data_IF_250775681654
#
_entry.id   IF_250775681654
#
_cell.length_a   1.000
_cell.length_b   1.000
_cell.length_c   1.000
_cell.angle_alpha   90.00
_cell.angle_beta   90.00
_cell.angle_gamma   90.00
#
_symmetry.space_group_name_H-M   'P 1'
#
loop_
_entity.id
_entity.type
_entity.pdbx_description
1 polymer ?
#
# COMPACT_ATOMS: atom_id res chain seq x y z
N UNK A 1 -54.33 -31.17 -21.11
CA UNK A 1 -53.05 -30.36 -21.46
C UNK A 1 -52.20 -29.66 -19.68
N UNK A 2 -51.45 -30.59 -19.23
CA UNK A 2 -50.77 -30.35 -17.75
C UNK A 2 -49.84 -30.76 -17.63
N UNK A 3 -48.63 -30.88 -18.60
CA UNK A 3 -47.35 -31.58 -18.33
C UNK A 3 -46.55 -31.36 -18.90
N UNK A 4 -46.57 -29.69 -20.12
CA UNK A 4 -45.04 -29.18 -20.20
C UNK A 4 -45.25 -27.75 -19.87
N UNK A 5 -45.70 -27.17 -18.92
CA UNK A 5 -45.65 -25.80 -18.00
C UNK A 5 -44.55 -26.20 -16.75
N UNK A 6 -44.77 -27.29 -16.33
CA UNK A 6 -43.90 -27.55 -14.98
C UNK A 6 -42.37 -27.72 -15.31
N UNK A 7 -42.13 -28.24 -16.47
CA UNK A 7 -40.89 -28.54 -16.71
C UNK A 7 -39.96 -27.09 -16.82
N UNK A 8 -41.05 -26.02 -18.20
CA UNK A 8 -40.49 -24.51 -18.29
C UNK A 8 -40.39 -24.01 -16.81
N UNK A 9 -41.40 -24.15 -15.90
CA UNK A 9 -40.79 -23.29 -14.34
C UNK A 9 -39.65 -23.92 -13.95
N UNK A 10 -39.68 -25.15 -13.83
CA UNK A 10 -38.90 -25.87 -13.00
C UNK A 10 -37.17 -24.95 -14.30
N UNK A 11 -37.28 -25.34 -15.27
CA UNK A 11 -35.97 -24.38 -15.73
C UNK A 11 -35.52 -23.16 -15.02
N UNK A 12 -36.69 -22.62 -15.52
CA UNK A 12 -36.54 -20.83 -15.04
C UNK A 12 -36.21 -21.22 -13.28
N UNK A 13 -36.63 -21.67 -12.17
CA UNK A 13 -35.75 -21.25 -10.97
C UNK A 13 -34.68 -21.95 -11.22
N UNK A 14 -34.30 -23.16 -11.55
CA UNK A 14 -32.65 -23.72 -12.34
C UNK A 14 -31.89 -22.40 -12.53
N UNK A 15 -32.02 -21.65 -13.78
CA UNK A 15 -31.84 -20.89 -13.97
C UNK A 15 -31.47 -19.14 -13.42
N UNK A 16 -32.92 -19.35 -12.40
CA UNK A 16 -32.64 -18.16 -11.61
C UNK A 16 -31.84 -18.23 -10.14
N UNK A 17 -31.90 -19.36 -9.83
CA UNK A 17 -30.86 -20.59 -8.35
C UNK A 17 -29.33 -20.16 -8.88
N UNK A 18 -29.25 -20.58 -10.66
CA UNK A 18 -27.82 -20.49 -10.90
C UNK A 18 -27.47 -19.04 -11.71
N UNK A 19 -28.37 -18.35 -11.53
CA UNK A 19 -28.15 -16.59 -11.65
C UNK A 19 -28.25 -15.68 -10.25
N UNK A 20 -28.41 -16.52 -9.20
CA UNK A 20 -28.99 -15.80 -7.91
C UNK A 20 -27.23 -16.05 -7.25
N UNK A 21 -26.61 -16.44 -7.96
CA UNK A 21 -25.03 -15.88 -7.30
C UNK A 21 -24.84 -14.43 -8.01
N UNK A 22 -25.58 -13.39 -7.80
CA UNK A 22 -24.63 -12.28 -7.77
C UNK A 22 -23.87 -12.44 -6.54
N UNK A 23 -22.68 -12.71 -7.12
CA UNK A 23 -21.79 -11.39 -7.36
C UNK A 23 -22.32 -10.35 -6.37
N UNK A 24 -22.15 -10.57 -5.15
CA UNK A 24 -21.88 -9.06 -4.40
C UNK A 24 -20.55 -9.05 -5.07
N UNK A 25 -20.15 -9.03 -6.06
CA UNK A 25 -18.92 -7.77 -6.37
C UNK A 25 -18.98 -7.06 -5.32
N UNK A 26 -18.14 -6.43 -4.94
CA UNK A 26 -17.79 -5.14 -3.98
C UNK A 26 -18.42 -3.77 -4.20
N UNK A 27 -19.84 -3.69 -3.80
CA UNK A 27 -20.59 -3.14 -3.91
C UNK A 27 -21.17 -2.86 -2.04
N UNK A 28 -20.62 -3.12 -1.29
CA UNK A 28 -20.32 -1.98 -0.56
C UNK A 28 -19.09 -0.94 -0.74
N UNK A 29 -20.19 0.52 -0.54
CA UNK A 29 -19.32 1.82 -0.40
C UNK A 29 -18.02 1.35 0.22
N UNK A 30 -16.93 0.18 -0.37
CA UNK A 30 -15.43 0.54 0.37
C UNK A 30 -14.86 1.54 0.22
N UNK A 31 -15.43 2.85 1.18
CA UNK A 31 -15.22 4.45 0.65
C UNK A 31 -13.54 4.31 0.49
N UNK A 32 -13.57 4.66 -1.05
CA UNK A 32 -12.06 4.47 -1.86
C UNK A 32 -11.36 5.70 -0.80
N UNK A 33 -10.00 4.48 -0.36
CA UNK A 33 -9.31 5.09 0.02
C UNK A 33 -9.12 6.03 -0.07
N UNK A 34 -8.75 7.41 0.37
CA UNK A 34 -8.48 8.76 0.03
C UNK A 34 -7.11 8.70 -0.87
N UNK A 35 -6.83 8.77 -2.04
CA UNK A 35 -5.63 9.14 -2.80
C UNK A 35 -4.66 9.88 -1.69
N UNK A 36 -3.55 10.14 -1.77
CA UNK A 36 -2.41 11.28 -1.50
C UNK A 36 -3.47 12.67 -1.10
N UNK A 37 -3.24 12.76 0.05
CA UNK A 37 -4.19 13.89 0.84
C UNK A 37 -4.11 15.38 0.28
N UNK A 38 -2.41 15.62 -0.30
CA UNK A 38 -2.27 16.75 -0.98
C UNK A 38 -1.35 15.83 -2.78
N UNK A 39 -0.96 17.05 -3.34
CA UNK A 39 -0.38 16.61 -4.65
C UNK A 39 0.89 15.57 -4.36
N UNK A 40 1.79 15.85 -3.40
CA UNK A 40 2.35 15.43 -2.95
C UNK A 40 2.36 15.39 -1.48
N UNK A 41 2.93 14.23 -0.55
CA UNK A 41 3.21 14.06 0.98
C UNK A 41 4.49 12.91 0.87
N UNK A 42 4.73 13.89 2.17
CA UNK A 42 6.06 13.11 2.30
C UNK A 42 6.26 12.61 4.11
N UNK A 43 6.67 11.63 4.53
CA UNK A 43 6.58 11.47 5.42
C UNK A 43 8.24 10.54 6.02
N UNK A 44 8.31 11.02 6.86
CA UNK A 44 9.74 10.81 6.98
C UNK A 44 9.90 9.75 8.52
N UNK A 45 10.49 8.83 8.83
CA UNK A 45 11.15 7.50 9.80
C UNK A 45 12.02 7.73 10.25
N UNK A 46 12.25 7.10 11.28
CA UNK A 46 13.35 7.00 12.12
C UNK A 46 13.39 5.78 12.06
N UNK A 47 14.82 5.08 11.43
CA UNK A 47 14.87 3.73 11.79
C UNK A 47 16.09 3.50 13.19
N UNK A 48 15.02 2.11 13.71
CA UNK A 48 15.65 1.49 15.33
C UNK A 48 16.23 0.22 14.83
N UNK A 49 17.44 -0.07 15.40
CA UNK A 49 17.99 -1.59 15.37
C UNK A 49 17.68 -1.49 16.54
N UNK A 50 17.08 -2.85 17.41
CA UNK A 50 17.62 -3.02 18.94
C UNK A 50 17.03 -1.67 19.88
N UNK A 51 16.03 -0.81 19.54
CA UNK A 51 16.23 0.47 20.08
C UNK A 51 16.72 1.41 19.82
N UNK A 52 18.04 1.13 19.02
CA UNK A 52 19.15 2.39 18.63
C UNK A 52 18.78 2.66 17.52
N UNK A 53 18.74 4.60 17.63
CA UNK A 53 18.52 4.91 16.09
C UNK A 53 20.03 4.40 15.39
N UNK A 54 19.64 4.30 14.05
CA UNK A 54 20.33 3.41 12.94
C UNK A 54 20.53 4.59 11.72
N UNK A 55 19.18 5.49 11.64
CA UNK A 55 19.11 5.66 9.90
C UNK A 55 17.32 6.52 9.65
N UNK A 56 17.55 6.97 8.81
CA UNK A 56 16.29 7.51 8.48
C UNK A 56 15.86 6.99 7.25
N UNK A 57 14.22 6.72 7.38
CA UNK A 57 13.55 6.19 5.84
C UNK A 57 12.66 7.55 5.19
N UNK A 58 13.10 8.03 4.33
CA UNK A 58 11.77 8.86 3.50
C UNK A 58 11.01 8.10 2.51
N UNK A 59 9.46 8.45 2.74
CA UNK A 59 8.53 7.96 1.38
C UNK A 59 7.81 9.41 1.02
N UNK A 60 7.96 9.27 -0.55
CA UNK A 60 7.66 10.64 -0.94
C UNK A 60 6.16 9.78 -1.64
N UNK A 61 4.90 10.03 -1.68
CA UNK A 61 4.51 10.08 -2.53
C UNK A 61 3.25 11.09 -3.09
N UNK A 62 3.14 10.87 -4.76
CA UNK A 62 3.14 11.71 -5.38
C UNK A 62 2.14 11.76 -6.77
N UNK A 63 0.99 12.82 -6.74
CA UNK A 63 0.13 12.61 -7.94
C UNK A 63 0.93 12.62 -8.78
N UNK A 64 0.45 11.96 -10.25
CA UNK A 64 0.92 12.61 -11.63
C UNK A 64 -0.47 12.76 -12.62
N UNK A 65 -0.18 13.09 -13.62
CA UNK A 65 -1.03 13.01 -14.37
C UNK A 65 -1.15 12.42 -15.10
N UNK A 66 -3.01 12.46 -15.82
CA UNK A 66 -2.84 11.02 -16.92
C UNK A 66 -2.14 11.18 -17.82
N UNK A 67 -1.55 9.99 -18.64
CA UNK A 67 -0.87 9.60 -19.69
C UNK A 67 0.46 9.05 -19.60
N UNK A 68 1.23 8.79 -20.67
CA UNK A 68 2.49 8.22 -19.97
C UNK A 68 3.36 8.57 -18.95
N UNK A 69 3.83 8.07 -18.24
CA UNK A 69 4.43 8.12 -17.12
C UNK A 69 5.84 7.49 -16.91
N UNK A 70 6.77 7.71 -16.53
CA UNK A 70 8.11 6.88 -16.01
C UNK A 70 8.90 6.65 -14.53
N UNK A 71 8.97 5.48 -14.33
CA UNK A 71 9.93 5.50 -13.34
C UNK A 71 11.17 6.55 -13.26
N UNK A 72 11.73 7.21 -12.44
CA UNK A 72 12.50 8.29 -12.71
C UNK A 72 13.69 7.61 -13.03
N UNK A 73 14.54 5.92 -12.77
CA UNK A 73 15.55 5.89 -12.48
C UNK A 73 15.37 4.97 -14.04
N UNK A 74 14.58 5.23 -14.81
CA UNK A 74 14.59 4.48 -16.31
C UNK A 74 13.62 5.73 -17.07
N UNK A 75 13.87 7.37 -17.51
CA UNK A 75 13.12 7.80 -17.91
C UNK A 75 12.81 7.66 -19.50
N UNK A 76 13.76 6.81 -19.73
CA UNK A 76 13.16 5.89 -21.80
C UNK A 76 11.86 5.34 -21.65
N UNK A 77 11.55 4.28 -20.17
CA UNK A 77 10.73 3.40 -19.98
C UNK A 77 9.28 4.22 -19.51
N UNK A 78 8.29 4.15 -20.66
CA UNK A 78 7.12 4.55 -20.05
C UNK A 78 6.06 3.76 -20.34
N UNK A 79 5.34 4.06 -18.95
CA UNK A 79 3.73 2.95 -19.01
C UNK A 79 2.28 4.45 -18.81
N UNK A 80 1.16 3.43 -19.33
CA UNK A 80 -0.11 3.85 -19.36
C UNK A 80 -0.06 4.48 -17.86
N UNK A 81 -0.71 5.68 -17.79
CA UNK A 81 -1.77 5.30 -16.27
C UNK A 81 -2.67 6.31 -16.91
N UNK A 82 -3.68 5.95 -16.55
CA UNK A 82 -5.43 6.31 -17.17
C UNK A 82 -6.41 6.20 -16.32
N UNK A 83 -6.30 6.24 -15.10
CA UNK A 83 -6.97 6.23 -13.85
C UNK A 83 -7.66 7.40 -13.39
N UNK A 84 -9.31 7.62 -13.90
CA UNK A 84 -10.58 9.00 -14.03
C UNK A 84 -10.55 9.02 -12.91
N UNK A 85 -10.51 8.24 -11.50
CA UNK A 85 -10.54 8.08 -10.09
C UNK A 85 -9.59 8.88 -9.53
N UNK A 86 -8.31 8.49 -9.77
CA UNK A 86 -7.51 8.50 -9.09
C UNK A 86 -6.06 8.96 -9.50
N UNK A 87 -5.88 9.08 -10.82
CA UNK A 87 -4.54 9.84 -12.07
C UNK A 87 -3.99 8.71 -11.36
N UNK A 88 -2.41 9.11 -11.70
CA UNK A 88 -1.14 8.13 -11.46
C UNK A 88 -0.84 8.85 -9.96
N UNK A 89 0.44 7.49 -9.41
CA UNK A 89 1.06 7.88 -8.18
C UNK A 89 2.47 6.90 -8.43
N UNK A 90 3.21 8.13 -7.86
CA UNK A 90 4.46 7.69 -7.83
C UNK A 90 4.67 7.69 -6.58
N UNK A 91 5.58 6.60 -6.06
CA UNK A 91 6.08 6.74 -4.61
C UNK A 91 7.40 6.21 -4.63
N UNK A 92 8.35 7.21 -3.75
CA UNK A 92 9.51 6.79 -4.04
C UNK A 92 9.86 6.21 -2.19
N UNK A 93 10.52 5.51 -1.82
CA UNK A 93 11.22 5.16 -0.65
C UNK A 93 12.89 5.87 -0.63
N UNK A 94 13.34 6.12 0.14
CA UNK A 94 15.06 6.81 -0.22
C UNK A 94 15.47 6.14 1.94
N UNK A 95 15.91 5.05 2.21
CA UNK A 95 16.50 4.66 3.48
C UNK A 95 17.81 5.21 3.67
N UNK A 96 18.38 6.33 4.69
CA UNK A 96 19.83 6.08 5.03
C UNK A 96 20.36 5.87 6.21
N UNK A 97 21.69 5.59 6.05
CA UNK A 97 22.30 5.33 7.15
C UNK A 97 22.75 6.57 8.04
N UNK A 98 22.95 6.71 9.11
CA UNK A 98 23.46 7.98 9.96
C UNK A 98 24.60 8.64 9.38
N UNK A 99 25.54 7.90 8.29
CA UNK A 99 26.13 8.76 7.39
C UNK A 99 25.66 9.39 6.21
N UNK A 100 24.22 9.58 6.29
CA UNK A 100 24.10 9.60 5.00
C UNK A 100 24.14 8.70 3.63
N UNK A 101 24.29 7.68 3.70
CA UNK A 101 25.07 7.11 2.77
C UNK A 101 23.19 6.15 2.47
N UNK A 102 22.73 5.86 1.25
CA UNK A 102 21.84 5.30 0.57
C UNK A 102 21.67 3.80 0.67
N UNK A 103 20.74 3.22 2.01
CA UNK A 103 20.92 2.17 1.67
C UNK A 103 19.96 1.15 0.77
N UNK A 104 18.60 1.77 1.18
CA UNK A 104 17.70 1.22 -0.24
C UNK A 104 16.98 2.46 -0.97
N UNK A 105 17.05 2.17 -2.27
CA UNK A 105 15.74 3.01 -2.88
C UNK A 105 14.83 2.29 -3.61
N UNK A 106 13.75 3.28 -3.59
CA UNK A 106 12.75 2.11 -4.63
C UNK A 106 11.74 3.01 -4.82
N UNK A 107 10.73 2.94 -5.83
CA UNK A 107 9.84 4.05 -6.58
C UNK A 107 9.13 2.61 -7.59
N UNK A 108 7.88 3.21 -7.14
CA UNK A 108 6.55 2.57 -7.53
C UNK A 108 5.86 3.39 -8.34
N UNK A 109 5.31 3.26 -9.42
CA UNK A 109 4.68 3.77 -10.29
C UNK A 109 3.08 2.69 -10.30
N UNK A 110 1.95 3.39 -9.84
CA UNK A 110 0.76 3.19 -9.41
C UNK A 110 -0.34 4.06 -10.73
N UNK A 111 -1.26 3.16 -11.24
CA UNK A 111 -2.06 3.40 -11.58
C UNK A 111 -3.37 3.22 -11.30
N UNK A 112 -3.88 4.75 -10.72
CA UNK A 112 -4.97 4.22 -9.13
C UNK A 112 -4.20 3.88 -8.17
N UNK A 113 -4.63 2.52 -7.89
CA UNK A 113 -4.25 1.41 -6.88
C UNK A 113 -3.49 0.15 -6.95
N UNK A 114 -3.53 -0.18 -8.46
CA UNK A 114 -2.59 -0.86 -9.37
C UNK A 114 -1.59 -0.96 -9.26
N UNK A 115 -0.50 -1.53 -8.99
CA UNK A 115 0.62 -1.04 -9.90
C UNK A 115 1.25 -1.64 -11.25
N UNK A 116 2.22 -0.59 -11.62
CA UNK A 116 2.42 -0.95 -13.22
C UNK A 116 3.71 -1.12 -13.58
N UNK A 117 4.67 -0.16 -12.68
CA UNK A 117 6.32 -0.33 -12.68
C UNK A 117 6.44 0.13 -11.33
N UNK A 118 7.85 -1.11 -10.65
CA UNK A 118 8.52 -0.68 -9.99
C UNK A 118 10.20 -1.15 -9.81
N UNK A 119 10.64 -0.27 -9.33
CA UNK A 119 12.04 -0.71 -8.96
C UNK A 119 12.53 -0.41 -7.25
N UNK A 120 13.59 -1.36 -6.75
CA UNK A 120 14.32 -1.64 -5.77
C UNK A 120 15.36 -2.00 -5.97
N UNK A 121 16.43 -1.07 -5.12
CA UNK A 121 17.92 -1.47 -4.72
C UNK A 121 18.03 -1.12 -3.37
N UNK A 122 19.07 -2.27 -2.96
CA UNK A 122 19.29 -2.69 -1.83
C UNK A 122 20.50 -2.38 -1.59
N UNK A 123 21.60 -1.94 -0.77
CA UNK A 123 22.83 -1.56 -0.91
C UNK A 123 23.04 -1.67 0.50
N UNK A 124 23.12 -2.59 1.13
CA UNK A 124 23.92 -3.01 2.61
C UNK A 124 24.53 -3.90 2.56
N UNK A 125 25.09 -3.82 3.96
CA UNK A 125 26.18 -4.58 4.42
C UNK A 125 26.32 -6.41 4.33
N UNK A 126 24.77 -6.89 4.55
CA UNK A 126 24.11 -7.91 4.61
C UNK A 126 23.74 -8.12 2.86
N UNK A 127 23.44 -7.57 2.29
CA UNK A 127 22.31 -7.43 0.72
C UNK A 127 22.79 -6.51 0.42
N UNK A 128 23.24 -7.28 -1.02
CA UNK A 128 22.99 -6.32 -2.36
C UNK A 128 22.06 -6.66 -3.20
N UNK A 129 21.29 -5.66 -3.99
CA UNK A 129 20.28 -6.21 -5.21
C UNK A 129 19.85 -5.19 -5.73
N UNK A 130 19.59 -5.07 -7.29
CA UNK A 130 18.10 -4.67 -7.35
C UNK A 130 17.11 -5.88 -7.98
N UNK A 131 15.64 -5.08 -8.01
CA UNK A 131 14.89 -5.83 -8.59
C UNK A 131 14.12 -4.84 -9.41
N UNK A 132 13.31 -5.01 -10.68
CA UNK A 132 12.87 -4.19 -11.74
C UNK A 132 11.82 -5.25 -11.85
N UNK A 133 10.28 -4.61 -12.17
CA UNK A 133 9.41 -5.26 -12.24
C UNK A 133 8.45 -4.24 -13.33
N UNK A 134 7.72 -4.66 -13.61
CA UNK A 134 5.88 -3.94 -14.60
C UNK A 134 5.24 -5.29 -14.66
N UNK A 135 4.00 -4.73 -15.13
CA UNK A 135 2.61 -5.53 -14.81
C UNK A 135 1.92 -5.04 -16.10
N UNK A 136 1.21 -6.18 -16.50
CA UNK A 136 0.25 -6.05 -17.64
C UNK A 136 -1.20 -6.51 -17.16
N UNK A 137 -1.50 -6.47 -16.24
CA UNK A 137 -2.40 -6.51 -15.11
C UNK A 137 -2.60 -8.29 -15.10
N UNK A 138 -1.85 -9.34 -16.00
CA UNK A 138 -1.96 -10.61 -15.95
C UNK A 138 -1.16 -11.20 -15.65
N UNK A 139 0.20 -10.40 -16.13
CA UNK A 139 1.67 -10.65 -15.67
C UNK A 139 2.46 -9.85 -15.05
N UNK A 140 3.69 -10.99 -14.08
CA UNK A 140 4.65 -9.81 -13.21
C UNK A 140 5.67 -10.31 -14.14
N UNK A 141 6.58 -9.25 -14.72
CA UNK A 141 7.38 -9.26 -15.38
C UNK A 141 8.58 -8.95 -14.38
N UNK A 142 10.04 -9.39 -13.96
CA UNK A 142 10.92 -8.89 -13.04
C UNK A 142 12.06 -9.56 -13.48
N UNK A 143 13.28 -8.14 -13.52
CA UNK A 143 14.67 -8.70 -13.42
C UNK A 143 15.06 -8.72 -12.40
N UNK A 144 15.94 -9.61 -11.96
CA UNK A 144 16.64 -9.54 -10.54
C UNK A 144 18.21 -9.56 -10.56
N UNK A 145 18.79 -8.21 -10.18
CA UNK A 145 20.44 -8.06 -10.45
C UNK A 145 20.85 -7.69 -12.04
N UNK A 146 19.44 -6.90 -12.53
CA UNK A 146 20.25 -7.10 -13.69
C UNK A 146 19.85 -7.92 -15.04
N UNK A 147 19.87 -9.30 -14.48
CA UNK A 147 19.35 -10.65 -15.04
C UNK A 147 18.22 -10.78 -15.76
N UNK A 148 18.23 -11.69 -16.98
CA UNK A 148 17.24 -11.83 -18.00
C UNK A 148 15.63 -11.67 -17.16
N UNK A 149 15.01 -10.99 -17.98
CA UNK A 149 13.53 -11.05 -17.41
C UNK A 149 12.57 -12.17 -17.25
N UNK A 150 12.16 -12.71 -16.36
CA UNK A 150 11.41 -13.94 -16.05
C UNK A 150 10.11 -12.75 -15.88
N UNK A 151 9.15 -14.16 -16.42
CA UNK A 151 7.73 -13.61 -16.10
C UNK A 151 6.84 -14.62 -15.50
N UNK A 152 5.38 -13.91 -14.60
CA UNK A 152 4.97 -15.08 -13.70
C UNK A 152 3.61 -14.39 -13.72
N UNK A 153 2.80 -15.19 -14.14
CA UNK A 153 1.21 -15.09 -14.13
C UNK A 153 0.48 -14.54 -12.87
N UNK A 154 -0.25 -13.61 -12.84
CA UNK A 154 -0.10 -13.10 -11.45
C UNK A 154 -2.27 -12.77 -11.85
N UNK A 155 -2.97 -13.13 -10.48
CA UNK A 155 -4.57 -13.22 -10.47
C UNK A 155 -4.73 -11.81 -9.18
N UNK A 156 -6.13 -11.79 -9.50
CA UNK A 156 -7.01 -10.91 -8.16
C UNK A 156 -6.14 -11.61 -6.74
N UNK A 157 -6.25 -10.67 -5.92
CA UNK A 157 -5.61 -10.80 -4.83
C UNK A 157 -3.78 -10.94 -4.94
N UNK A 158 -3.28 -10.26 -6.50
CA UNK A 158 -1.55 -10.36 -6.51
C UNK A 158 -1.26 -8.76 -5.43
N UNK A 159 -0.35 -8.54 -4.53
CA UNK A 159 0.31 -7.62 -4.19
C UNK A 159 2.12 -7.47 -4.58
N UNK A 160 2.43 -6.38 -4.97
CA UNK A 160 3.78 -5.79 -5.23
C UNK A 160 4.16 -6.00 -3.88
N UNK A 161 5.71 -6.14 -3.48
CA UNK A 161 6.14 -6.01 -2.12
C UNK A 161 6.68 -4.78 -2.11
N UNK A 162 6.57 -4.16 -2.92
CA UNK A 162 7.40 -1.97 -2.91
C UNK A 162 5.72 -1.68 -2.44
N UNK A 163 4.98 -2.18 -2.52
CA UNK A 163 3.41 -1.48 -1.95
C UNK A 163 2.45 -1.69 -1.02
N UNK A 164 3.51 -3.33 -0.59
CA UNK A 164 1.98 -3.94 0.84
C UNK A 164 2.35 -2.95 1.69
N UNK A 165 2.98 -1.72 2.29
CA UNK A 165 3.04 -1.58 3.60
C UNK A 165 1.87 0.07 3.10
N UNK A 166 1.56 0.29 2.00
CA UNK A 166 0.77 0.98 1.78
C UNK A 166 -0.53 1.31 1.05
N UNK A 167 -0.62 -0.27 0.75
CA UNK A 167 -2.15 -0.67 0.39
C UNK A 167 -3.08 -0.70 1.44
N UNK A 168 -2.42 -1.11 2.77
CA UNK A 168 -3.56 -1.08 3.77
C UNK A 168 -4.20 0.04 4.67
N UNK A 169 -3.01 1.43 4.20
CA UNK A 169 -3.78 2.75 4.10
C UNK A 169 -5.07 2.71 3.58
N UNK A 170 -5.29 1.94 2.69
CA UNK A 170 -6.38 1.73 1.94
C UNK A 170 -7.38 1.24 1.65
N UNK A 171 -7.92 0.67 3.49
CA UNK A 171 -8.92 -0.09 3.65
C UNK A 171 -9.32 -0.04 5.39
N UNK A 172 -10.63 0.07 5.27
CA UNK A 172 -11.43 0.17 6.27
C UNK A 172 -11.06 -0.78 7.43
N UNK A 173 -10.11 -0.57 8.35
CA UNK A 173 -9.60 -1.40 9.54
C UNK A 173 -10.75 -1.64 10.73
N UNK A 174 -11.05 -1.12 10.91
CA UNK A 174 -11.84 -1.45 12.13
C UNK A 174 -12.86 -2.30 12.19
N UNK A 175 -13.15 -2.65 10.98
CA UNK A 175 -14.46 -3.84 10.83
C UNK A 175 -13.67 -5.31 10.98
N UNK A 176 -12.73 -5.24 11.59
CA UNK A 176 -12.18 -6.65 11.79
C UNK A 176 -11.40 -7.31 10.49
N UNK A 177 -10.45 -6.26 9.41
CA UNK A 177 -10.34 -6.41 8.87
C UNK A 177 -9.35 -7.73 8.30
N UNK A 178 -9.29 -8.35 7.21
CA UNK A 178 -8.68 -9.77 6.75
C UNK A 178 -8.89 -9.69 5.34
N UNK A 179 -7.78 -10.37 4.83
CA UNK A 179 -7.51 -10.92 3.91
C UNK A 179 -6.21 -11.29 3.55
N UNK A 180 -5.47 -12.03 2.21
CA UNK A 180 -4.48 -12.67 1.77
C UNK A 180 -4.54 -12.44 0.68
N UNK A 181 -3.31 -11.78 0.67
CA UNK A 181 -2.31 -11.23 -0.70
C UNK A 181 -1.11 -12.88 -0.91
N UNK A 182 -0.86 -12.63 -2.49
CA UNK A 182 -0.12 -13.33 -3.37
C UNK A 182 1.06 -12.48 -3.45
N UNK A 183 2.38 -12.57 -3.26
CA UNK A 183 3.58 -12.08 -3.57
C UNK A 183 4.20 -13.22 -4.64
N UNK A 184 5.20 -12.45 -5.52
CA UNK A 184 6.48 -13.84 -5.53
C UNK A 184 7.66 -13.16 -4.86
N UNK A 185 8.31 -14.26 -4.59
CA UNK A 185 9.72 -13.96 -4.76
C UNK A 185 10.66 -13.56 -5.48
N UNK A 186 11.62 -12.48 -5.37
CA UNK A 186 11.82 -12.51 -7.04
C UNK A 186 13.25 -12.92 -7.12
N UNK A 187 13.50 -14.12 -5.78
CA UNK A 187 14.69 -15.08 -5.77
C UNK A 187 14.31 -16.22 -6.22
N UNK A 188 13.55 -16.44 -6.01
CA UNK A 188 12.78 -18.29 -6.59
C UNK A 188 12.22 -17.69 -7.53
N UNK A 189 11.02 -16.94 -7.94
CA UNK A 189 9.88 -16.69 -8.52
C UNK A 189 8.24 -17.45 -7.88
N UNK A 190 8.94 -17.92 -6.81
CA UNK A 190 7.74 -19.17 -6.42
C UNK A 190 6.39 -17.86 -5.81
N UNK A 191 5.02 -18.26 -5.82
CA UNK A 191 4.60 -17.38 -5.30
C UNK A 191 4.19 -17.78 -3.37
N UNK A 192 4.05 -16.93 -2.70
CA UNK A 192 3.88 -16.77 -0.95
C UNK A 192 2.85 -16.30 -1.35
N UNK A 193 2.04 -17.09 -0.23
CA UNK A 193 0.51 -16.18 0.39
C UNK A 193 1.03 -15.64 1.42
N UNK A 194 0.39 -14.37 1.78
CA UNK A 194 0.63 -13.61 2.83
C UNK A 194 -0.75 -13.34 4.22
N UNK A 195 -1.05 -13.41 4.90
CA UNK A 195 -2.33 -13.42 5.22
C UNK A 195 -1.72 -12.18 5.95
N UNK A 196 -2.82 -11.16 6.28
CA UNK A 196 -3.40 -9.83 6.41
C UNK A 196 -4.42 -9.50 7.28
N UNK A 197 -3.61 -9.25 8.46
CA UNK A 197 -4.86 -9.62 9.82
C UNK A 197 -4.86 -8.09 10.84
N UNK A 198 -6.04 -7.40 11.17
CA UNK A 198 -5.46 -6.88 12.25
C UNK A 198 -5.97 -7.46 13.25
N UNK A 199 -5.42 -7.10 14.23
CA UNK A 199 -4.80 -8.07 15.18
C UNK A 199 -4.55 -7.23 16.68
N UNK A 200 -4.48 -6.23 17.19
CA UNK A 200 -4.71 -4.96 18.25
C UNK A 200 -5.02 -4.12 17.95
N UNK A 201 -5.38 -3.74 19.25
CA UNK A 201 -5.56 -1.57 19.12
C UNK A 201 -3.98 -1.31 20.10
N UNK A 202 -3.56 -0.46 20.13
CA UNK A 202 -3.07 0.72 21.01
C UNK A 202 -3.02 1.96 20.58
N UNK A 203 -1.88 2.63 20.91
CA UNK A 203 -1.50 4.24 20.96
C UNK A 203 0.04 4.88 20.52
N UNK A 204 0.10 5.08 19.38
CA UNK A 204 1.32 5.84 18.48
C UNK A 204 0.81 7.18 18.19
N UNK A 205 1.68 8.28 18.66
CA UNK A 205 1.54 9.48 17.71
C UNK A 205 2.67 10.05 18.23
N UNK A 206 2.89 11.62 18.73
CA UNK A 206 4.32 12.76 18.65
C UNK A 206 5.06 12.88 17.64
N UNK A 207 4.62 12.83 16.53
CA UNK A 207 5.21 12.85 15.22
C UNK A 207 4.67 14.33 15.01
N UNK A 208 5.31 15.09 14.11
CA UNK A 208 4.81 16.47 13.38
C UNK A 208 4.15 16.48 12.28
N UNK A 209 3.39 17.20 12.09
CA UNK A 209 2.19 17.05 10.41
C UNK A 209 2.35 18.82 10.21
N UNK A 210 2.65 18.69 9.08
CA UNK A 210 2.38 20.44 8.32
C UNK A 210 1.85 19.94 7.12
N UNK A 211 0.66 20.95 7.05
CA UNK A 211 -0.05 21.38 6.04
C UNK A 211 0.10 22.30 4.88
N UNK A 212 -0.42 22.11 4.07
CA UNK A 212 -0.32 22.45 2.81
C UNK A 212 -0.27 24.14 2.75
N UNK A 213 -0.70 24.50 3.92
CA UNK A 213 -0.36 26.07 3.90
C UNK A 213 0.69 26.17 4.94
N UNK A 214 1.75 25.05 4.98
CA UNK A 214 3.15 25.62 5.79
C UNK A 214 2.45 25.47 7.43
N UNK A 215 1.47 25.40 7.84
CA UNK A 215 1.27 25.41 9.35
C UNK A 215 1.46 23.71 10.00
N UNK A 216 2.23 23.83 10.99
CA UNK A 216 3.01 22.95 11.53
C UNK A 216 1.95 22.31 13.11
N UNK A 217 1.49 21.25 13.45
CA UNK A 217 0.91 20.55 14.68
C UNK A 217 1.85 19.19 15.12
N UNK A 218 1.94 18.93 16.30
CA UNK A 218 1.97 18.00 16.41
C UNK A 218 0.73 16.83 16.56
N UNK A 219 0.49 15.53 16.26
CA UNK A 219 -0.04 14.25 16.48
C UNK A 219 -0.08 13.97 18.53
N UNK A 220 -1.01 14.17 19.06
CA UNK A 220 -0.90 13.46 20.12
C UNK A 220 -0.49 12.35 20.76
N UNK A 221 0.23 12.30 21.66
CA UNK A 221 0.96 10.52 22.00
C UNK A 221 0.39 9.22 22.13
N UNK A 222 -1.06 9.84 22.20
CA UNK A 222 -2.47 9.07 22.96
C UNK A 222 -3.17 8.88 21.43
N UNK A 223 -2.73 9.19 20.10
CA UNK A 223 -3.08 9.11 18.75
C UNK A 223 -3.43 7.30 19.24
N UNK A 224 -5.27 6.65 18.74
CA UNK A 224 -5.32 5.80 18.62
C UNK A 224 -4.67 4.88 17.30
N UNK A 225 -4.23 3.99 17.42
CA UNK A 225 -3.43 3.06 16.35
C UNK A 225 -3.96 1.69 16.19
N UNK A 226 -4.71 0.88 14.89
CA UNK A 226 -4.53 -0.58 14.47
C UNK A 226 -3.55 -1.32 14.68
N UNK A 227 -2.96 -2.19 15.24
CA UNK A 227 -1.92 -3.31 14.32
C UNK A 227 -2.61 -4.27 13.45
N UNK A 228 -1.78 -3.95 12.24
CA UNK A 228 -2.00 -4.93 11.17
C UNK A 228 -1.02 -5.63 11.26
N UNK A 229 -0.99 -6.68 10.89
CA UNK A 229 0.34 -8.27 11.05
C UNK A 229 -0.17 -8.43 9.65
N UNK A 230 1.12 -8.96 9.10
CA UNK A 230 1.51 -9.10 7.62
C UNK A 230 2.42 -10.91 7.70
N UNK A 231 1.52 -12.05 7.69
CA UNK A 231 2.20 -12.81 7.92
C UNK A 231 2.22 -14.01 6.29
N UNK A 232 3.55 -14.75 6.55
CA UNK A 232 3.57 -15.93 5.62
C UNK A 232 2.70 -17.03 5.64
N UNK A 233 1.65 -17.48 5.31
CA UNK A 233 0.80 -18.65 5.38
C UNK A 233 1.78 -19.90 5.43
N UNK A 234 2.65 -20.14 4.73
CA UNK A 234 3.70 -21.13 4.44
C UNK A 234 5.17 -21.18 5.16
N UNK A 235 5.24 -22.10 5.11
CA UNK A 235 6.78 -22.45 5.63
C UNK A 235 8.11 -22.00 4.90
N UNK A 236 8.87 -21.71 5.62
CA UNK A 236 8.99 -20.85 6.71
C UNK A 236 7.97 -19.59 6.99
N UNK A 237 7.24 -20.15 8.41
CA UNK A 237 6.92 -19.00 8.39
C UNK A 237 7.47 -18.16 9.26
N UNK A 238 8.10 -17.29 8.76
CA UNK A 238 9.30 -16.42 9.60
C UNK A 238 8.57 -15.50 10.62
N UNK A 239 9.02 -14.35 11.28
CA UNK A 239 8.01 -13.25 11.91
C UNK A 239 7.34 -12.85 11.37
N UNK A 240 6.31 -12.34 11.32
CA UNK A 240 5.08 -11.84 11.22
C UNK A 240 5.55 -9.81 11.24
N UNK A 241 5.78 -9.37 9.39
CA UNK A 241 5.75 -7.93 10.01
C UNK A 241 4.49 -6.93 10.68
N UNK A 242 4.76 -6.12 11.23
CA UNK A 242 3.62 -5.52 11.87
C UNK A 242 3.46 -4.12 11.77
N UNK A 243 2.88 -3.49 11.05
CA UNK A 243 2.61 -1.97 10.83
C UNK A 243 0.92 -1.29 11.83
N UNK A 244 1.74 -0.39 12.42
CA UNK A 244 0.26 0.29 13.17
C UNK A 244 -0.26 1.78 12.53
N UNK A 245 -1.30 1.49 11.86
CA UNK A 245 -1.93 2.32 11.57
C UNK A 245 -2.69 3.55 12.27
N UNK A 246 -3.34 4.89 11.70
CA UNK A 246 -3.79 5.93 13.17
C UNK A 246 -5.30 5.21 12.54
N UNK A 247 -6.21 5.55 13.78
CA UNK A 247 -7.71 5.46 13.83
C UNK A 247 -7.88 6.34 13.19
N UNK A 248 -9.03 6.77 12.03
CA UNK A 248 -9.60 7.31 11.81
C UNK A 248 -11.03 7.82 12.70
N UNK A 249 -10.79 9.01 13.22
CA UNK A 249 -11.68 9.57 14.43
C UNK A 249 -11.51 11.14 13.99
N UNK A 250 -12.48 11.02 13.54
CA UNK A 250 -13.71 12.83 12.86
C UNK A 250 -14.28 13.59 13.96
N UNK A 251 -14.31 13.11 15.63
CA UNK A 251 -14.92 13.74 16.85
C UNK A 251 -13.30 14.66 17.57
N UNK A 252 -12.36 14.08 17.13
CA UNK A 252 -11.06 15.07 17.26
C UNK A 252 -10.19 14.80 18.61
N UNK A 253 -10.69 14.17 19.83
CA UNK A 253 -9.62 13.47 20.80
C UNK A 253 -8.49 11.87 20.38
N UNK A 254 -9.07 11.85 19.64
CA UNK A 254 -8.27 10.21 19.85
C UNK A 254 -7.49 9.79 18.60
N UNK A 255 -8.54 10.22 17.42
CA UNK A 255 -8.04 9.56 16.64
C UNK A 255 -7.36 10.58 15.50
N UNK A 256 -7.03 10.03 14.22
CA UNK A 256 -5.91 11.47 13.25
C UNK A 256 -6.34 10.57 12.14
N UNK A 257 -6.36 12.13 11.45
CA UNK A 257 -6.81 12.26 9.60
C UNK A 257 -6.11 12.97 9.00
N UNK A 258 -6.00 13.34 7.95
CA UNK A 258 -5.73 14.32 7.01
C UNK A 258 -6.16 14.81 6.05
N UNK A 259 -6.91 15.70 5.99
CA UNK A 259 -7.67 16.56 4.65
C UNK A 259 -7.20 17.32 3.82
N UNK A 260 -6.40 17.33 2.86
CA UNK A 260 -6.70 18.17 1.76
C UNK A 260 -6.99 19.66 1.93
N UNK A 261 -5.98 20.46 1.16
CA UNK A 261 -6.44 21.85 1.06
C UNK A 261 -7.92 22.11 0.73
N UNK A 262 -8.74 22.52 1.00
CA UNK A 262 -10.25 23.04 0.05
C UNK A 262 -9.76 24.37 -0.49
N UNK A 263 -8.65 25.56 -0.10
CA UNK A 263 -8.70 26.35 -1.15
C UNK A 263 -8.09 26.25 -2.58
N UNK A 264 -6.91 25.07 -2.82
CA UNK A 264 -6.86 24.59 -4.04
C UNK A 264 -7.61 23.30 -4.46
N UNK A 265 -9.12 23.74 -4.32
CA UNK A 265 -10.03 23.33 -5.54
C UNK A 265 -10.20 21.63 -5.81
N UNK A 266 -9.24 20.94 -5.43
CA UNK A 266 -9.33 19.38 -5.43
C UNK A 266 -10.33 19.27 -4.21
N UNK A 267 -11.56 18.30 -4.69
CA UNK A 267 -11.96 17.77 -3.70
C UNK A 267 -11.73 16.80 -2.90
N UNK A 268 -12.46 16.78 -1.60
CA UNK A 268 -12.19 16.32 -0.42
C UNK A 268 -10.96 15.06 -0.21
N UNK A 269 -9.98 15.35 -0.95
CA UNK A 269 -8.66 14.20 -0.96
C UNK A 269 -8.46 14.16 0.79
N UNK A 270 -8.42 12.78 1.48
CA UNK A 270 -7.84 12.44 2.99
C UNK A 270 -7.30 11.35 2.74
N UNK A 271 -6.13 11.27 3.73
CA UNK A 271 -5.42 10.65 4.02
C UNK A 271 -5.87 9.99 5.47
N UNK A 272 -6.35 8.34 5.40
CA UNK A 272 -6.70 7.75 6.32
C UNK A 272 -5.47 7.03 6.65
N UNK A 273 -5.69 6.06 8.10
CA UNK A 273 -4.65 5.18 8.32
C UNK A 273 -3.15 5.45 7.69
N UNK A 274 -2.62 6.51 8.71
CA UNK A 274 -1.69 6.81 8.48
C UNK A 274 -0.42 6.12 9.11
N UNK A 275 0.69 4.90 8.95
CA UNK A 275 1.27 4.29 9.05
C UNK A 275 2.39 4.77 9.80
N UNK A 276 2.24 4.87 11.40
CA UNK A 276 2.98 5.73 12.30
C UNK A 276 4.11 4.75 12.71
N UNK A 277 4.45 3.22 13.04
CA UNK A 277 5.40 2.36 13.20
C UNK A 277 5.03 1.07 12.40
N UNK A 278 6.24 0.83 11.71
CA UNK A 278 6.46 -0.51 10.80
C UNK A 278 7.84 -1.32 11.74
N UNK A 279 7.14 -2.33 12.15
CA UNK A 279 8.15 -3.33 12.98
C UNK A 279 8.39 -4.69 12.48
N UNK A 280 9.67 -4.78 11.90
CA UNK A 280 10.17 -6.29 11.31
C UNK A 280 11.45 -6.59 11.75
N UNK A 281 11.16 -7.92 12.52
CA UNK A 281 12.21 -8.54 13.22
C UNK A 281 12.60 -7.62 14.28
N UNK A 282 13.38 -7.25 14.16
CA UNK A 282 14.50 -6.17 15.48
C UNK A 282 14.70 -5.03 14.59
N UNK A 283 13.93 -4.61 13.73
CA UNK A 283 14.10 -3.34 13.06
C UNK A 283 12.35 -2.81 13.36
N UNK A 284 12.62 -1.37 13.67
CA UNK A 284 11.17 -0.76 13.75
C UNK A 284 11.65 0.47 13.03
N UNK A 285 10.49 0.98 12.20
CA UNK A 285 10.43 2.30 11.96
C UNK A 285 9.43 3.39 12.29
N UNK A 286 9.82 4.38 13.00
CA UNK A 286 8.96 5.53 13.70
C UNK A 286 9.28 6.42 13.25
N UNK A 287 7.41 7.14 12.74
CA UNK A 287 7.40 7.96 11.88
C UNK A 287 7.39 9.44 12.89
N UNK A 288 8.27 10.42 12.64
CA UNK A 288 8.69 11.51 12.89
C UNK A 288 7.72 12.54 12.35
N UNK A 289 7.67 12.64 11.20
CA UNK A 289 7.43 13.88 10.28
C UNK A 289 6.47 12.93 8.86
N UNK A 290 5.38 14.50 8.59
CA UNK A 290 4.41 14.09 7.79
C UNK A 290 3.94 15.62 6.90
N UNK A 291 4.48 15.66 6.01
CA UNK A 291 4.46 16.82 5.08
C UNK A 291 3.44 16.99 3.81
N UNK A 292 2.28 18.13 3.90
CA UNK A 292 2.13 18.25 2.69
C UNK A 292 2.79 19.35 1.37
N UNK A 293 3.20 18.83 -0.01
CA UNK A 293 3.56 20.05 -0.69
C UNK A 293 2.44 20.23 -1.97
#
# INVERSE_FOLDING_TARGET
>A
MGKRYVALISLLIVVVLASGLFLTGCTQDQKLPGIAWAEEETLTYGIWTDNVLTGSLVIVTKRLPVGQQALPKFPDEKYDVNSTSSGGTLITKTAKDLSDNITMYSEALMNGFKPVASYKEVNTTDSQYTLKARYDGTRYFYSYNGGEEKKVRIKTGFMDNEIMYSIVRCYELESNYTTTFNLVDPTTGNKEALSVAVTAEGTQGGFEYVNGSGESAMAAASTRTLAVSFTRTKAPVGKSLVVYYTVEDKTGDTGFYLTGDPAKGGGTNRSSHVPVMIQENNVKYVLSKVIAN
#
